data_IF_891869875558
#
_entry.id   IF_891869875558
#
_cell.length_a   1.000
_cell.length_b   1.000
_cell.length_c   1.000
_cell.angle_alpha   90.00
_cell.angle_beta   90.00
_cell.angle_gamma   90.00
#
_symmetry.space_group_name_H-M   'P 1'
#
loop_
_entity.id
_entity.type
_entity.pdbx_description
1 polymer ?
#
# COMPACT_ATOMS: atom_id res chain seq x y z
N UNK A 1 -35.15 -24.11 5.56
CA UNK A 1 -34.19 -23.08 5.71
C UNK A 1 -34.13 -23.07 7.16
N UNK A 2 -32.96 -22.88 6.86
CA UNK A 2 -32.87 -22.41 8.66
C UNK A 2 -32.50 -20.96 9.15
N UNK A 3 -32.75 -20.07 8.20
CA UNK A 3 -32.34 -18.73 8.26
C UNK A 3 -34.10 -18.08 8.94
N UNK A 4 -35.01 -19.02 8.62
CA UNK A 4 -36.01 -18.29 8.88
C UNK A 4 -37.00 -18.31 10.15
N UNK A 5 -35.77 -19.45 10.96
CA UNK A 5 -36.10 -20.14 12.06
C UNK A 5 -34.90 -18.55 13.03
N UNK A 6 -33.77 -18.99 12.54
CA UNK A 6 -32.84 -17.77 12.72
C UNK A 6 -33.68 -16.26 13.33
N UNK A 7 -33.95 -15.97 11.93
CA UNK A 7 -34.58 -14.23 12.01
C UNK A 7 -35.84 -14.48 13.43
N UNK A 8 -36.91 -15.40 13.47
CA UNK A 8 -38.14 -15.44 14.16
C UNK A 8 -37.37 -15.60 15.88
N UNK A 9 -36.35 -16.22 15.73
CA UNK A 9 -35.48 -16.24 17.27
C UNK A 9 -34.73 -14.83 17.61
N UNK A 10 -34.16 -13.89 16.55
CA UNK A 10 -33.43 -12.23 16.56
C UNK A 10 -34.81 -11.59 17.15
N UNK A 11 -36.06 -12.00 16.47
CA UNK A 11 -37.06 -11.01 17.07
C UNK A 11 -36.68 -9.33 16.30
N UNK A 12 -37.82 -9.04 16.18
CA UNK A 12 -38.03 -7.97 15.08
C UNK A 12 -39.26 -7.38 14.60
N UNK A 13 -39.96 -6.47 14.63
CA UNK A 13 -40.83 -5.94 13.28
C UNK A 13 -41.02 -6.69 12.31
N UNK A 14 -41.74 -7.41 11.92
CA UNK A 14 -41.91 -8.31 10.77
C UNK A 14 -41.24 -9.93 10.79
N UNK A 15 -40.38 -10.17 11.44
CA UNK A 15 -39.60 -11.36 11.90
C UNK A 15 -40.41 -12.25 12.38
N UNK A 16 -41.61 -12.15 12.76
CA UNK A 16 -42.80 -13.34 14.00
C UNK A 16 -42.99 -14.04 12.12
N UNK A 17 -43.40 -13.18 11.53
CA UNK A 17 -44.58 -12.96 10.57
C UNK A 17 -43.93 -14.12 9.34
N UNK A 18 -42.10 -14.05 9.34
CA UNK A 18 -41.73 -14.01 8.04
C UNK A 18 -42.18 -15.96 7.66
N UNK A 19 -42.24 -16.27 6.58
CA UNK A 19 -42.18 -17.88 6.07
C UNK A 19 -41.10 -17.93 5.33
N UNK A 20 -40.64 -19.17 5.00
CA UNK A 20 -39.68 -19.29 3.95
C UNK A 20 -39.80 -18.88 2.66
N UNK A 21 -41.33 -19.07 2.09
CA UNK A 21 -41.91 -18.77 0.73
C UNK A 21 -41.10 -16.97 0.68
N UNK A 22 -41.58 -15.86 1.58
CA UNK A 22 -40.87 -14.72 1.60
C UNK A 22 -39.48 -14.54 1.13
N UNK A 23 -38.61 -15.71 2.22
CA UNK A 23 -37.26 -15.73 1.53
C UNK A 23 -36.95 -15.83 0.15
N UNK A 24 -37.80 -17.38 -0.18
CA UNK A 24 -37.94 -18.11 -1.39
C UNK A 24 -37.91 -16.73 -3.03
N UNK A 25 -39.22 -15.88 -2.90
CA UNK A 25 -39.29 -14.90 -3.56
C UNK A 25 -38.23 -13.86 -3.48
N UNK A 26 -37.59 -13.54 -2.57
CA UNK A 26 -36.38 -12.34 -2.92
C UNK A 26 -35.26 -13.52 -3.16
N UNK A 27 -35.06 -14.90 -3.23
CA UNK A 27 -33.51 -15.06 -3.97
C UNK A 27 -34.32 -15.42 -5.54
N UNK A 28 -35.27 -15.76 -5.50
CA UNK A 28 -35.40 -16.12 -7.14
C UNK A 28 -35.63 -14.57 -7.84
N UNK A 29 -36.32 -13.51 -7.31
CA UNK A 29 -35.86 -12.19 -7.45
C UNK A 29 -34.09 -11.78 -7.99
N UNK A 30 -33.38 -12.60 -7.37
CA UNK A 30 -31.99 -12.13 -8.07
C UNK A 30 -31.83 -12.61 -9.33
N UNK A 31 -32.45 -13.23 -9.88
CA UNK A 31 -32.23 -13.60 -11.06
C UNK A 31 -33.13 -12.76 -12.28
N UNK A 32 -33.73 -11.99 -12.00
CA UNK A 32 -34.24 -10.74 -12.22
C UNK A 32 -33.09 -9.98 -13.10
N UNK A 33 -33.41 -9.79 -14.53
CA UNK A 33 -32.35 -8.30 -14.56
C UNK A 33 -32.68 -7.37 -14.34
N UNK A 34 -31.67 -5.99 -14.14
CA UNK A 34 -32.30 -5.25 -13.26
C UNK A 34 -32.88 -4.27 -14.13
N UNK A 35 -33.79 -3.63 -13.55
CA UNK A 35 -35.08 -2.56 -14.06
C UNK A 35 -34.01 -1.36 -15.00
N UNK A 36 -34.24 -0.95 -15.45
CA UNK A 36 -33.44 0.54 -15.99
C UNK A 36 -33.38 1.54 -15.09
N UNK A 37 -33.78 1.65 -14.06
CA UNK A 37 -33.65 2.64 -13.30
C UNK A 37 -33.01 2.43 -12.23
N UNK A 38 -32.74 1.05 -11.64
CA UNK A 38 -31.73 0.68 -10.73
C UNK A 38 -30.47 0.30 -11.59
N UNK A 39 -30.29 0.14 -12.76
CA UNK A 39 -29.37 0.40 -13.63
C UNK A 39 -28.89 1.68 -13.61
N UNK A 40 -29.30 2.66 -14.34
CA UNK A 40 -29.02 4.54 -13.63
C UNK A 40 -29.16 4.59 -12.49
N UNK A 41 -29.31 4.22 -11.38
CA UNK A 41 -29.05 4.77 -9.94
C UNK A 41 -27.68 3.94 -9.73
N UNK A 42 -27.86 2.93 -10.45
CA UNK A 42 -26.48 2.69 -10.20
C UNK A 42 -25.22 2.87 -10.90
N UNK A 43 -25.03 3.62 -12.16
CA UNK A 43 -24.15 4.55 -12.56
C UNK A 43 -24.19 5.94 -12.35
N UNK A 44 -25.05 6.27 -11.19
CA UNK A 44 -25.31 7.56 -10.82
C UNK A 44 -25.08 7.71 -9.62
N UNK A 45 -24.77 6.79 -8.73
CA UNK A 45 -24.58 6.66 -7.30
C UNK A 45 -23.36 7.37 -7.11
N UNK A 46 -23.30 8.41 -6.63
CA UNK A 46 -21.70 8.46 -6.05
C UNK A 46 -20.86 7.91 -5.60
N UNK A 47 -19.45 7.76 -5.73
CA UNK A 47 -18.88 6.84 -4.13
C UNK A 47 -18.45 7.50 -3.37
N UNK A 48 -19.73 7.22 -2.28
CA UNK A 48 -19.88 8.25 -1.17
C UNK A 48 -19.33 9.74 -0.59
N UNK A 49 -20.42 10.01 -0.64
CA UNK A 49 -20.62 11.03 0.84
C UNK A 49 -21.55 10.90 1.53
N UNK A 50 -21.53 10.34 2.72
CA UNK A 50 -22.13 10.59 3.55
C UNK A 50 -21.75 11.95 4.22
N UNK A 51 -22.20 12.91 3.94
CA UNK A 51 -22.45 14.02 4.30
C UNK A 51 -23.13 14.09 5.77
N UNK A 52 -22.82 13.13 6.57
CA UNK A 52 -23.32 13.23 7.93
C UNK A 52 -22.06 14.28 8.78
N UNK A 53 -22.59 15.20 8.39
CA UNK A 53 -21.12 16.75 9.93
C UNK A 53 -22.17 16.06 11.55
N UNK A 54 -20.72 15.00 11.96
CA UNK A 54 -20.59 15.79 13.51
C UNK A 54 -19.54 14.76 13.66
N UNK A 55 -18.71 15.74 14.60
CA UNK A 55 -17.56 15.49 15.42
C UNK A 55 -16.36 14.99 15.04
N UNK A 56 -15.30 15.65 14.88
CA UNK A 56 -13.68 15.80 15.06
C UNK A 56 -13.45 14.52 16.82
N UNK A 57 -13.50 13.56 16.09
CA UNK A 57 -12.39 12.47 16.77
C UNK A 57 -11.23 11.74 15.71
N UNK A 58 -10.07 12.31 16.18
CA UNK A 58 -8.21 11.44 15.70
C UNK A 58 -8.39 10.59 14.94
N UNK A 59 -7.91 10.89 13.17
CA UNK A 59 -6.96 9.99 12.99
C UNK A 59 -8.23 8.66 12.21
N UNK A 60 -9.05 8.89 11.20
CA UNK A 60 -9.24 7.99 10.36
C UNK A 60 -7.84 7.92 9.55
N UNK A 61 -7.29 7.03 9.52
CA UNK A 61 -6.16 6.35 9.06
C UNK A 61 -5.85 6.87 7.30
N UNK A 62 -5.34 7.67 6.55
CA UNK A 62 -5.80 7.47 5.25
C UNK A 62 -5.75 5.93 4.58
N UNK A 63 -7.14 5.39 4.02
CA UNK A 63 -7.24 3.93 3.30
C UNK A 63 -5.92 3.81 2.99
N UNK A 64 -5.16 2.73 3.75
CA UNK A 64 -3.71 2.25 3.21
C UNK A 64 -3.43 1.52 2.06
N UNK A 65 -3.46 1.53 0.55
CA UNK A 65 -3.15 1.11 -0.54
C UNK A 65 -2.64 -0.27 -0.41
N UNK A 66 -2.57 -1.15 0.73
CA UNK A 66 -2.25 -2.20 0.76
C UNK A 66 -2.18 -2.90 -0.37
N UNK A 67 -1.21 -4.04 -0.49
CA UNK A 67 -0.82 -4.94 -1.39
C UNK A 67 -1.66 -5.84 -1.65
N UNK A 68 -2.43 -6.18 -1.15
CA UNK A 68 -3.66 -7.14 -1.09
C UNK A 68 -4.67 -6.41 -1.25
N UNK A 69 -4.85 -4.89 -1.25
CA UNK A 69 -5.85 -4.75 -1.40
C UNK A 69 -6.14 -4.51 -2.69
N UNK A 70 -4.67 -3.54 -3.89
CA UNK A 70 -4.46 -3.43 -4.98
C UNK A 70 -4.82 -5.35 -5.89
N UNK A 71 -4.63 -6.07 -4.95
CA UNK A 71 -4.12 -7.64 -5.87
C UNK A 71 -5.66 -8.34 -5.48
N UNK A 72 -6.74 -7.85 -5.01
CA UNK A 72 -8.47 -8.19 -4.87
C UNK A 72 -8.65 -7.25 -6.17
N UNK A 73 -8.61 -5.99 -6.01
CA UNK A 73 -9.07 -5.02 -7.54
C UNK A 73 -8.52 -5.83 -8.81
N UNK A 74 -7.35 -6.30 -8.63
CA UNK A 74 -7.11 -6.71 -9.95
C UNK A 74 -7.26 -8.50 -10.47
N UNK A 75 -7.75 -9.07 -9.16
CA UNK A 75 -8.37 -10.50 -9.64
C UNK A 75 -9.97 -10.11 -10.01
N UNK A 76 -10.40 -9.07 -9.47
CA UNK A 76 -11.98 -8.88 -9.77
C UNK A 76 -11.82 -8.07 -11.18
N UNK A 77 -10.99 -7.23 -11.57
CA UNK A 77 -10.86 -7.08 -12.98
C UNK A 77 -10.96 -8.11 -13.74
N UNK A 78 -10.16 -9.21 -13.44
CA UNK A 78 -9.87 -10.45 -14.49
C UNK A 78 -11.22 -11.51 -14.25
N UNK A 79 -11.50 -11.34 -13.41
CA UNK A 79 -13.35 -11.75 -13.27
C UNK A 79 -14.07 -11.19 -14.31
N UNK A 80 -14.15 -9.87 -14.37
CA UNK A 80 -15.05 -8.99 -14.94
C UNK A 80 -14.51 -9.21 -16.56
N UNK A 81 -13.28 -9.21 -16.41
CA UNK A 81 -13.06 -9.10 -18.38
C UNK A 81 -12.95 -10.54 -18.88
N UNK A 82 -13.01 -11.76 -18.32
CA UNK A 82 -13.54 -13.02 -18.84
C UNK A 82 -15.39 -13.35 -18.54
N UNK A 83 -15.89 -12.68 -17.93
CA UNK A 83 -17.47 -12.41 -17.84
C UNK A 83 -17.91 -12.05 -18.99
N UNK A 84 -17.16 -11.13 -19.18
CA UNK A 84 -17.48 -9.67 -20.64
C UNK A 84 -17.33 -10.41 -22.02
N UNK A 85 -16.07 -11.51 -21.77
CA UNK A 85 -15.92 -12.23 -23.23
C UNK A 85 -16.47 -14.00 -23.18
N UNK A 86 -17.20 -14.15 -22.02
CA UNK A 86 -18.52 -15.41 -22.07
C UNK A 86 -19.60 -14.84 -22.18
N UNK A 87 -19.82 -13.71 -21.93
CA UNK A 87 -21.61 -13.92 -21.94
C UNK A 87 -21.44 -12.42 -23.34
N UNK A 88 -20.91 -11.57 -23.86
CA UNK A 88 -20.88 -10.67 -25.33
C UNK A 88 -20.81 -11.72 -26.38
N UNK A 89 -22.11 -11.77 -27.31
CA UNK A 89 -21.56 -12.21 -28.64
C UNK A 89 -21.02 -11.87 -29.25
N UNK A 90 -20.90 -10.61 -29.13
CA UNK A 90 -19.78 -9.72 -30.28
C UNK A 90 -18.02 -9.88 -29.79
N UNK A 91 -17.63 -10.86 -29.88
CA UNK A 91 -16.08 -10.49 -30.12
C UNK A 91 -15.40 -9.22 -30.59
N UNK A 92 -15.39 -8.97 -30.86
CA UNK A 92 -14.80 -7.31 -30.81
C UNK A 92 -15.31 -6.42 -30.16
N UNK A 93 -16.50 -6.41 -29.75
CA UNK A 93 -17.21 -5.28 -28.74
C UNK A 93 -16.18 -6.14 -27.25
N UNK A 94 -16.63 -7.29 -26.82
CA UNK A 94 -15.72 -8.01 -25.65
C UNK A 94 -13.55 -7.76 -25.69
N UNK A 95 -13.78 -7.96 -26.83
CA UNK A 95 -12.07 -7.46 -26.68
C UNK A 95 -11.93 -5.92 -26.63
N UNK A 96 -12.91 -4.94 -26.98
CA UNK A 96 -12.47 -3.86 -27.29
C UNK A 96 -13.01 -3.11 -25.48
N UNK A 97 -13.63 -3.71 -25.04
CA UNK A 97 -13.80 -3.57 -23.11
C UNK A 97 -13.13 -3.81 -22.62
N UNK A 98 -12.33 -5.19 -23.25
CA UNK A 98 -11.65 -5.79 -21.92
C UNK A 98 -9.78 -5.16 -22.28
N UNK A 99 -9.99 -5.06 -23.53
CA UNK A 99 -8.87 -3.65 -23.78
C UNK A 99 -8.88 -2.09 -22.70
N UNK A 100 -9.71 -2.13 -22.48
CA UNK A 100 -10.00 -0.50 -22.12
C UNK A 100 -9.67 -0.60 -20.42
N UNK A 101 -10.29 -1.75 -19.97
CA UNK A 101 -10.38 -1.56 -18.62
C UNK A 101 -8.81 -2.20 -18.32
N UNK A 102 -7.95 -2.65 -19.33
CA UNK A 102 -6.66 -3.03 -19.22
C UNK A 102 -5.81 -2.02 -18.85
N UNK A 103 -6.35 -1.21 -20.04
CA UNK A 103 -5.79 0.59 -19.75
C UNK A 103 -5.92 1.04 -18.77
N UNK A 104 -7.33 1.19 -18.52
CA UNK A 104 -7.99 1.68 -17.36
C UNK A 104 -7.13 1.68 -15.76
N UNK A 105 -6.55 0.36 -15.32
CA UNK A 105 -5.98 0.18 -14.43
C UNK A 105 -4.45 0.37 -14.34
N UNK A 106 -4.23 0.83 -15.58
CA UNK A 106 -2.52 0.89 -15.83
C UNK A 106 -2.06 1.74 -14.86
N UNK A 107 -2.48 2.73 -14.12
CA UNK A 107 -1.97 3.39 -12.76
C UNK A 107 -2.02 2.98 -11.61
N UNK A 108 -2.70 1.75 -11.59
CA UNK A 108 -3.22 1.14 -10.32
C UNK A 108 -1.69 -0.02 -10.59
N UNK A 109 -1.41 -0.33 -11.34
CA UNK A 109 0.04 -0.89 -11.85
C UNK A 109 1.14 -0.83 -11.02
N UNK A 110 1.38 0.63 -11.60
CA UNK A 110 2.54 1.46 -11.18
C UNK A 110 2.42 1.66 -9.55
N UNK A 111 1.91 1.74 -8.81
CA UNK A 111 0.98 1.89 -7.54
C UNK A 111 1.12 0.35 -6.69
N UNK A 112 1.09 -0.69 -7.26
CA UNK A 112 0.99 -1.89 -6.72
C UNK A 112 2.79 -2.52 -6.70
N UNK A 113 3.32 -1.64 -7.94
CA UNK A 113 5.37 -1.51 -7.91
C UNK A 113 5.99 -1.05 -6.58
N UNK A 114 5.43 -0.03 -6.39
CA UNK A 114 5.31 0.80 -5.26
C UNK A 114 5.12 0.27 -3.85
N UNK A 115 4.22 -0.53 -3.76
CA UNK A 115 4.02 -0.71 -2.38
C UNK A 115 5.10 -2.03 -2.30
N UNK A 116 4.98 -3.00 -3.32
CA UNK A 116 6.14 -4.36 -3.34
C UNK A 116 7.60 -3.75 -2.99
N UNK A 117 7.78 -2.55 -3.46
CA UNK A 117 9.03 -1.71 -3.19
C UNK A 117 9.56 -1.61 -1.38
N UNK A 118 8.18 -1.09 -1.21
CA UNK A 118 8.49 -0.56 0.50
C UNK A 118 8.25 -1.07 1.44
N UNK A 119 7.27 -2.77 0.58
CA UNK A 119 7.31 -3.67 2.15
C UNK A 119 8.79 -4.73 1.76
N UNK A 120 9.21 -4.64 0.25
CA UNK A 120 11.10 -5.25 0.72
C UNK A 120 11.71 -4.29 1.35
N UNK A 121 11.79 -3.04 2.08
CA UNK A 121 12.61 -2.07 2.06
C UNK A 121 12.27 -2.02 3.86
N UNK A 122 11.61 -3.01 4.19
CA UNK A 122 11.41 -3.06 5.82
C UNK A 122 12.03 -4.36 6.46
N UNK A 123 12.89 -5.22 5.84
CA UNK A 123 13.53 -6.31 6.84
C UNK A 123 14.61 -6.02 6.76
N UNK A 124 15.33 -5.13 6.29
CA UNK A 124 17.01 -4.74 6.49
C UNK A 124 17.29 -3.39 8.03
N UNK A 125 16.63 -2.85 8.67
CA UNK A 125 16.55 -2.23 9.59
C UNK A 125 16.59 -2.69 10.95
N UNK A 126 15.82 -3.52 10.93
CA UNK A 126 15.83 -4.31 12.13
C UNK A 126 16.87 -5.35 12.82
N UNK A 127 18.11 -5.05 11.29
CA UNK A 127 19.30 -6.11 11.96
C UNK A 127 20.63 -5.63 11.81
N UNK A 128 20.26 -4.27 11.62
CA UNK A 128 21.53 -2.90 12.01
C UNK A 128 21.25 -2.39 13.47
N UNK A 129 20.34 -2.72 14.08
CA UNK A 129 19.72 -1.89 15.81
C UNK A 129 20.39 -2.75 16.63
N UNK A 130 21.23 -3.21 16.83
CA UNK A 130 22.50 -3.85 17.89
C UNK A 130 23.61 -3.42 18.41
N UNK A 131 24.06 -2.31 18.18
CA UNK A 131 24.76 -2.27 18.90
C UNK A 131 25.07 -2.50 20.39
N UNK A 132 26.31 -2.85 20.75
CA UNK A 132 25.87 -3.68 22.50
C UNK A 132 26.45 -2.37 23.56
N UNK A 133 25.34 -3.37 24.93
CA UNK A 133 25.49 -3.19 25.46
C UNK A 133 26.64 -2.55 26.51
N UNK A 134 27.13 -1.24 26.41
CA UNK A 134 28.30 -0.25 27.15
C UNK A 134 29.13 -1.15 28.28
N UNK A 135 29.79 -2.19 27.80
CA UNK A 135 31.28 -2.63 28.33
C UNK A 135 32.08 -1.63 28.59
N UNK A 136 31.98 -0.66 29.89
CA UNK A 136 32.89 0.30 29.87
C UNK A 136 34.65 -0.41 30.00
N UNK A 137 35.46 0.50 29.36
CA UNK A 137 37.19 0.25 29.85
C UNK A 137 37.44 0.85 30.54
N UNK A 138 37.56 0.33 31.75
CA UNK A 138 37.91 0.87 33.09
C UNK A 138 39.69 0.40 32.67
N UNK A 139 40.42 1.35 32.21
CA UNK A 139 41.79 1.25 32.11
C UNK A 139 42.31 2.53 32.91
N UNK A 140 42.65 2.05 34.35
CA UNK A 140 44.03 2.41 35.09
C UNK A 140 44.31 3.90 34.68
N UNK A 141 44.38 4.77 35.47
CA UNK A 141 45.31 6.22 35.97
C UNK A 141 46.92 5.84 35.22
N UNK A 142 47.61 6.43 34.45
CA UNK A 142 48.97 6.26 34.71
C UNK A 142 49.54 7.58 34.38
N UNK A 143 49.64 8.62 35.53
CA UNK A 143 50.46 9.49 35.62
C UNK A 143 51.96 9.29 35.59
N UNK A 144 52.61 9.51 34.48
CA UNK A 144 53.86 10.28 33.99
C UNK A 144 53.96 11.44 33.46
N UNK A 145 54.44 12.61 34.28
CA UNK A 145 54.88 13.75 34.00
C UNK A 145 55.82 13.92 32.59
N UNK A 146 55.46 15.89 32.07
CA UNK A 146 56.34 15.98 31.50
C UNK A 146 57.44 16.45 31.80
N UNK A 147 58.43 16.85 30.92
CA UNK A 147 59.64 17.21 31.16
C UNK A 147 59.72 18.62 30.10
N UNK A 148 60.04 19.66 30.85
CA UNK A 148 60.38 21.11 30.41
C UNK A 148 61.48 20.60 29.75
N UNK A 149 61.81 22.43 28.78
CA UNK A 149 63.37 22.35 28.19
C UNK A 149 63.67 22.65 27.42
N UNK A 150 63.45 23.54 26.35
CA UNK A 150 63.60 24.91 26.17
C UNK A 150 65.11 24.55 25.40
N UNK A 151 64.81 25.38 24.06
CA UNK A 151 66.07 26.21 23.25
C UNK A 151 66.45 25.59 21.62
N UNK A 152 65.85 26.54 21.31
CA UNK A 152 66.61 26.79 19.41
C UNK A 152 67.59 27.78 20.03
N UNK A 153 68.89 28.46 18.66
CA UNK A 153 68.59 28.18 17.44
C UNK A 153 69.65 27.93 16.29
N UNK A 154 69.51 28.27 14.87
CA UNK A 154 70.60 28.55 13.97
C UNK A 154 71.53 27.24 13.66
N UNK A 155 71.73 27.29 12.26
CA UNK A 155 71.66 28.08 11.66
C UNK A 155 71.74 27.01 9.43
N UNK A 156 71.58 27.13 8.66
CA UNK A 156 72.22 26.34 7.23
C UNK A 156 71.11 25.89 6.01
N UNK A 157 71.47 27.18 5.19
CA UNK A 157 71.83 27.02 3.80
C UNK A 157 70.65 25.91 2.99
N UNK A 158 69.96 26.72 2.09
CA UNK A 158 69.25 26.83 0.66
C UNK A 158 70.58 26.64 -0.48
N UNK A 159 70.73 26.87 -1.18
CA UNK A 159 69.65 26.42 -2.64
C UNK A 159 69.60 24.70 -3.17
N UNK A 160 68.81 25.01 -3.96
CA UNK A 160 68.87 23.73 -5.47
C UNK A 160 67.48 23.97 -6.42
N UNK A 161 67.35 25.05 -6.83
CA UNK A 161 66.32 25.03 -7.82
C UNK A 161 66.26 23.47 -9.18
N UNK A 162 65.14 23.59 -9.40
CA UNK A 162 64.56 22.95 -10.73
C UNK A 162 63.46 22.62 -11.20
N UNK A 163 62.81 23.30 -11.71
CA UNK A 163 61.51 23.54 -12.38
C UNK A 163 61.33 22.79 -14.17
N UNK A 164 60.40 22.68 -14.71
CA UNK A 164 60.23 21.38 -15.35
C UNK A 164 60.42 21.65 -16.80
N UNK A 165 60.07 21.16 -18.23
CA UNK A 165 58.88 20.59 -18.52
C UNK A 165 58.45 19.73 -19.37
N UNK A 166 57.30 19.12 -19.45
CA UNK A 166 56.17 19.29 -20.97
C UNK A 166 54.98 18.64 -21.04
N UNK A 167 54.22 18.91 -20.94
CA UNK A 167 53.09 18.63 -22.14
C UNK A 167 53.34 17.59 -23.28
N UNK A 168 52.16 16.36 -23.70
CA UNK A 168 52.15 16.19 -24.82
C UNK A 168 50.99 14.74 -24.41
N UNK A 169 49.76 14.51 -24.84
CA UNK A 169 49.47 15.35 -25.78
C UNK A 169 48.09 14.28 -26.10
#
# INVERSE_FOLDING_TARGET
MDIVNIAKELGGEGFSDMIEDDIREHIEDCGEPFTNEEFEELMQSPTGTNDDVMEDTEAQTPSDWTLQKLASIFRHAQVLKDMIVEYDPSMERGIMVTREITASLKPLYHLFDEAKKRERRLPITTFLNKAPAAAEPNILRREVSLPTGSRNPRTGRSPGYLRPPTESG
#
